data_IF_269976850432
#
_entry.id   IF_269976850432
#
_cell.length_a   1.000
_cell.length_b   1.000
_cell.length_c   1.000
_cell.angle_alpha   90.00
_cell.angle_beta   90.00
_cell.angle_gamma   90.00
#
_symmetry.space_group_name_H-M   'P 1'
#
loop_
_entity.id
_entity.type
_entity.pdbx_description
1 polymer ?
#
# COMPACT_ATOMS: atom_id res chain seq x y z
N UNK A 1 -26.42 17.21 -2.94
CA UNK A 1 -25.09 17.88 -2.45
C UNK A 1 -23.98 16.81 -2.37
N UNK A 2 -22.93 17.15 -2.85
CA UNK A 2 -21.70 16.23 -3.04
C UNK A 2 -20.75 15.84 -1.43
N UNK A 3 -20.94 14.78 -1.29
CA UNK A 3 -19.73 14.15 -0.23
C UNK A 3 -18.26 14.99 -1.00
N UNK A 4 -17.69 15.57 0.17
CA UNK A 4 -16.12 16.04 -0.37
C UNK A 4 -15.38 14.67 -0.12
N UNK A 5 -15.14 14.46 -1.68
CA UNK A 5 -14.00 13.50 -1.73
C UNK A 5 -12.88 13.97 -1.70
N UNK A 6 -12.35 14.58 0.10
CA UNK A 6 -10.83 14.70 0.09
C UNK A 6 -9.77 14.21 -0.53
N UNK A 7 -9.09 14.56 -1.38
CA UNK A 7 -8.49 13.28 -2.44
C UNK A 7 -6.91 12.58 -1.12
N UNK A 8 -7.40 11.74 -0.91
CA UNK A 8 -6.30 10.98 -0.31
C UNK A 8 -5.07 11.16 -0.57
N UNK A 9 -4.11 11.81 -0.25
CA UNK A 9 -2.76 11.64 -0.93
C UNK A 9 -1.75 10.69 -0.22
N UNK A 10 -1.59 10.02 -0.32
CA UNK A 10 -0.35 8.84 -0.43
C UNK A 10 0.70 9.30 0.36
N UNK A 11 1.10 8.67 1.34
CA UNK A 11 2.22 9.62 2.31
C UNK A 11 3.97 9.49 2.05
N UNK A 12 3.72 8.92 1.06
CA UNK A 12 4.87 8.54 -0.15
C UNK A 12 4.81 9.86 -0.66
N UNK A 13 3.60 10.51 -1.68
CA UNK A 13 3.76 11.37 -1.73
C UNK A 13 3.93 12.89 -1.49
N UNK A 14 3.35 12.85 -0.70
CA UNK A 14 3.03 14.07 0.44
C UNK A 14 5.17 14.05 1.20
N UNK A 15 5.21 12.86 1.59
CA UNK A 15 6.83 13.35 1.87
C UNK A 15 8.03 13.50 1.37
N UNK A 16 7.54 13.46 -0.21
CA UNK A 16 8.26 13.72 -1.34
C UNK A 16 8.22 15.19 -2.02
N UNK A 17 7.36 15.74 -2.06
CA UNK A 17 6.68 17.04 -2.12
C UNK A 17 7.11 17.66 -1.40
N UNK A 18 6.93 17.46 -0.08
CA UNK A 18 7.81 18.21 1.27
C UNK A 18 8.98 18.37 1.08
N UNK A 19 9.72 17.69 0.51
CA UNK A 19 11.40 17.71 0.53
C UNK A 19 11.95 18.18 -1.26
N UNK A 20 10.75 18.63 -1.82
CA UNK A 20 10.80 18.98 -3.41
C UNK A 20 11.21 18.50 -4.19
N UNK A 21 11.62 17.27 -4.14
CA UNK A 21 12.19 16.50 -5.08
C UNK A 21 10.94 15.40 -6.41
N UNK A 22 11.76 15.05 -7.33
CA UNK A 22 10.84 14.38 -8.39
C UNK A 22 10.80 12.93 -8.23
N UNK A 23 10.18 12.73 -8.92
CA UNK A 23 9.78 10.87 -9.05
C UNK A 23 11.20 10.34 -9.82
N UNK A 24 11.94 10.86 -10.42
CA UNK A 24 12.96 10.44 -10.87
C UNK A 24 14.20 10.45 -9.84
N UNK A 25 13.93 11.84 -9.08
CA UNK A 25 15.37 11.58 -8.21
C UNK A 25 14.94 10.71 -7.03
N UNK A 26 13.72 10.42 -6.57
CA UNK A 26 13.41 8.92 -5.56
C UNK A 26 13.49 8.15 -6.39
N UNK A 27 13.43 7.82 -7.63
CA UNK A 27 13.99 6.50 -8.37
C UNK A 27 15.85 6.20 -8.15
N UNK A 28 16.12 7.59 -8.29
CA UNK A 28 17.70 7.07 -7.98
C UNK A 28 18.03 6.79 -6.92
N UNK A 29 17.34 7.68 -5.67
CA UNK A 29 17.53 7.63 -4.14
C UNK A 29 17.28 5.72 -3.99
N UNK A 30 16.19 5.36 -4.87
CA UNK A 30 15.53 3.74 -3.87
C UNK A 30 16.10 3.03 -5.20
N UNK A 31 16.10 2.73 -5.66
CA UNK A 31 16.64 1.78 -6.90
C UNK A 31 15.14 1.48 -7.51
N UNK A 32 14.22 2.13 -7.12
CA UNK A 32 13.06 1.83 -7.67
C UNK A 32 12.38 2.56 -8.84
N UNK A 33 11.98 1.97 -9.55
CA UNK A 33 11.69 2.74 -10.82
C UNK A 33 10.74 3.67 -11.14
N UNK A 34 10.86 5.41 -11.18
CA UNK A 34 10.04 6.21 -11.18
C UNK A 34 8.68 5.63 -11.67
N UNK A 35 7.88 5.08 -12.67
CA UNK A 35 7.27 4.29 -12.53
C UNK A 35 6.14 3.38 -11.60
N UNK A 36 7.07 2.70 -11.09
CA UNK A 36 6.79 1.77 -10.28
C UNK A 36 6.23 3.01 -8.67
N UNK A 37 7.33 3.56 -8.22
CA UNK A 37 6.75 4.91 -7.18
C UNK A 37 5.54 5.61 -7.50
N UNK A 38 5.36 6.13 -8.84
CA UNK A 38 3.94 6.43 -9.56
C UNK A 38 2.74 5.61 -9.13
N UNK A 39 3.21 4.44 -9.51
CA UNK A 39 1.51 3.04 -8.88
C UNK A 39 1.84 3.34 -7.30
N UNK A 40 2.78 3.58 -6.90
CA UNK A 40 2.90 3.27 -5.35
C UNK A 40 2.20 4.55 -4.91
N UNK A 41 2.73 5.44 -5.10
CA UNK A 41 1.88 7.29 -4.91
C UNK A 41 0.47 7.26 -5.06
N UNK A 42 -0.11 6.37 -6.23
CA UNK A 42 -1.61 5.97 -6.48
C UNK A 42 -2.38 5.35 -6.10
N UNK A 43 -1.61 4.20 -4.80
CA UNK A 43 -2.31 3.15 -4.59
C UNK A 43 -2.63 2.27 -5.69
N UNK A 44 -2.23 2.16 -6.47
CA UNK A 44 -2.32 0.79 -7.31
C UNK A 44 -1.68 0.12 -7.51
N UNK A 45 -0.50 0.06 -6.55
CA UNK A 45 0.44 -1.41 -6.29
C UNK A 45 0.74 -1.11 -4.70
N UNK A 46 0.45 -2.42 -4.18
CA UNK A 46 1.22 -2.32 -2.84
C UNK A 46 2.52 -3.59 -3.02
N UNK A 47 3.93 -2.33 -2.80
CA UNK A 47 5.29 -2.82 -2.32
C UNK A 47 5.33 -4.20 -1.58
N UNK A 48 6.09 -5.00 -1.77
CA UNK A 48 6.47 -6.04 -0.74
C UNK A 48 7.14 -5.40 0.33
N UNK A 49 6.87 -5.58 1.60
CA UNK A 49 7.50 -5.56 2.66
C UNK A 49 9.18 -5.01 2.67
N UNK A 50 9.81 -5.96 1.79
CA UNK A 50 11.17 -5.49 1.93
C UNK A 50 11.45 -4.09 0.75
N UNK A 51 10.77 -4.33 -0.23
CA UNK A 51 10.91 -2.97 -1.05
C UNK A 51 9.65 -2.05 -0.13
N UNK A 52 9.23 -1.87 0.93
CA UNK A 52 8.74 -0.62 1.54
C UNK A 52 10.16 0.08 2.64
N UNK A 53 10.41 -1.18 2.87
CA UNK A 53 12.16 -0.92 3.76
C UNK A 53 13.05 -0.29 3.23
N UNK A 54 13.34 -0.62 1.79
CA UNK A 54 14.42 -0.21 0.92
C UNK A 54 14.20 0.96 0.63
N UNK A 55 12.94 1.66 0.63
CA UNK A 55 12.30 3.10 0.17
C UNK A 55 12.26 4.30 1.62
N UNK A 56 11.89 2.82 2.66
CA UNK A 56 12.08 3.84 4.12
C UNK A 56 13.51 4.58 3.91
N UNK A 57 14.32 3.67 4.28
CA UNK A 57 15.83 3.28 4.19
C UNK A 57 16.95 4.44 3.27
N UNK A 58 16.71 4.34 2.36
CA UNK A 58 16.74 5.45 1.02
C UNK A 58 16.48 6.56 1.43
N UNK A 59 15.08 6.92 1.80
CA UNK A 59 14.77 8.27 1.96
C UNK A 59 14.88 8.77 3.55
N UNK A 60 15.62 8.03 4.36
CA UNK A 60 15.81 8.31 5.45
C UNK A 60 14.34 8.69 6.21
N UNK A 61 13.49 7.62 6.09
CA UNK A 61 11.93 8.13 6.52
C UNK A 61 11.51 6.75 7.60
N UNK A 62 10.61 6.50 8.21
CA UNK A 62 10.49 5.39 9.37
C UNK A 62 9.44 4.83 8.22
N UNK A 63 9.38 3.32 8.59
CA UNK A 63 8.64 2.67 7.56
C UNK A 63 7.58 3.03 7.70
N UNK A 64 6.58 2.77 8.63
CA UNK A 64 5.52 3.17 9.28
C UNK A 64 4.94 4.76 8.64
N UNK A 65 5.81 5.33 8.84
CA UNK A 65 5.53 7.29 8.67
C UNK A 65 5.14 7.05 6.77
N UNK A 66 5.89 6.24 5.95
CA UNK A 66 5.84 5.91 4.25
C UNK A 66 4.43 4.86 4.08
N UNK A 67 4.29 4.40 4.79
CA UNK A 67 3.65 2.75 4.41
C UNK A 67 2.70 2.76 5.64
N UNK A 68 1.62 3.54 6.01
CA UNK A 68 0.98 3.31 7.49
C UNK A 68 0.44 1.74 7.21
N UNK A 69 -0.02 0.85 8.85
CA UNK A 69 -0.89 0.03 8.62
C UNK A 69 -2.37 0.36 8.11
N UNK A 70 -2.77 -0.98 7.17
CA UNK A 70 -4.26 -0.72 6.53
C UNK A 70 -4.96 -0.14 8.17
N UNK A 71 -5.87 0.90 8.08
CA UNK A 71 -7.01 1.43 9.12
C UNK A 71 -5.88 2.32 10.24
N UNK A 72 -4.42 2.23 10.45
CA UNK A 72 -3.73 3.06 11.02
C UNK A 72 -3.42 4.58 9.98
N UNK A 73 -3.81 4.43 8.90
CA UNK A 73 -4.08 5.31 8.19
C UNK A 73 -5.26 5.70 8.05
N UNK A 74 -5.51 6.93 8.70
CA UNK A 74 -7.00 8.17 8.72
C UNK A 74 -7.53 7.74 7.71
N UNK A 75 -6.93 8.17 6.35
CA UNK A 75 -7.15 8.45 4.96
C UNK A 75 -7.11 6.89 3.96
N UNK A 76 -6.92 6.32 4.66
CA UNK A 76 -7.14 4.93 3.96
C UNK A 76 -8.41 4.38 3.47
N UNK A 77 -9.35 3.68 2.71
CA UNK A 77 -10.35 3.46 2.68
C UNK A 77 -10.23 1.90 3.25
N UNK A 78 -11.27 2.04 3.83
CA UNK A 78 -11.50 0.67 4.84
C UNK A 78 -11.51 -0.68 4.02
N UNK A 79 -10.80 -1.41 4.33
CA UNK A 79 -10.44 -2.57 3.62
C UNK A 79 -11.92 -3.50 3.47
N UNK A 80 -12.68 -3.03 1.83
CA UNK A 80 -13.99 -4.12 2.09
C UNK A 80 -13.71 -5.43 2.38
N UNK A 81 -13.76 -6.45 3.36
CA UNK A 81 -13.41 -7.61 3.93
C UNK A 81 -14.26 -8.53 2.60
N UNK A 82 -13.77 -9.11 1.82
CA UNK A 82 -14.28 -10.12 1.04
C UNK A 82 -14.99 -11.01 1.88
N UNK A 83 -15.99 -11.48 1.50
CA UNK A 83 -16.95 -12.36 2.27
C UNK A 83 -15.91 -13.90 2.11
N UNK A 84 -15.37 -14.36 3.37
CA UNK A 84 -14.95 -15.49 3.36
C UNK A 84 -15.01 -16.77 2.00
N UNK A 85 -13.81 -17.19 1.46
CA UNK A 85 -14.47 -18.49 1.05
C UNK A 85 -15.17 -19.37 1.33
N UNK A 86 -16.23 -19.81 1.34
CA UNK A 86 -17.12 -21.01 2.04
C UNK A 86 -16.12 -22.14 2.06
N UNK A 87 -15.94 -22.68 3.45
CA UNK A 87 -14.69 -23.80 3.18
C UNK A 87 -15.55 -25.06 2.79
N UNK A 88 -14.94 -25.76 2.10
CA UNK A 88 -14.52 -26.64 0.99
C UNK A 88 -15.92 -28.18 1.63
N UNK A 89 -16.38 -28.09 2.03
CA UNK A 89 -17.67 -29.37 2.50
C UNK A 89 -16.79 -30.48 1.68
N UNK A 90 -15.97 -30.76 2.68
CA UNK A 90 -15.56 -32.76 2.35
C UNK A 90 -16.66 -34.00 2.78
N UNK A 91 -16.64 -34.31 1.66
CA UNK A 91 -17.55 -35.28 1.58
C UNK A 91 -17.27 -36.16 2.62
N UNK A 92 -18.66 -36.73 3.50
CA UNK A 92 -18.63 -37.66 4.52
C UNK A 92 -18.28 -39.24 3.54
N UNK A 93 -16.96 -39.86 3.71
CA UNK A 93 -17.02 -40.94 3.59
C UNK A 93 -18.25 -42.18 3.71
N UNK A 94 -18.95 -42.97 2.99
CA UNK A 94 -19.94 -43.51 3.46
C UNK A 94 -19.41 -44.90 4.06
N UNK A 95 -19.52 -45.01 5.61
CA UNK A 95 -19.10 -46.38 6.52
C UNK A 95 -19.69 -47.24 5.74
N UNK A 96 -19.60 -48.51 4.70
CA UNK A 96 -19.91 -49.56 4.59
C UNK A 96 -20.03 -50.57 5.84
N UNK A 97 -21.28 -51.67 5.97
CA UNK A 97 -21.16 -52.48 6.88
C UNK A 97 -19.90 -53.38 6.81
#
# INVERSE_FOLDING_TARGET
>A
MKATDTPVIHPLRKWRRDRGITLLEASGLTGVHASALSRIERRQINPRPMTKVAIARALGAPVGRLFPAPGADPLAPRPRRKPGRPASSRPADPQTP
#
